data_IF_168344673186
#
_entry.id   IF_168344673186
#
_cell.length_a   1.000
_cell.length_b   1.000
_cell.length_c   1.000
_cell.angle_alpha   90.00
_cell.angle_beta   90.00
_cell.angle_gamma   90.00
#
_symmetry.space_group_name_H-M   'P 1'
#
loop_
_entity.id
_entity.type
_entity.pdbx_description
1 polymer ?
#
# COMPACT_ATOMS: atom_id res chain seq x y z
N UNK A 1 70.33 -45.30 5.97
CA UNK A 1 69.31 -44.73 6.92
C UNK A 1 69.09 -43.25 6.47
N UNK A 2 69.06 -42.60 5.79
CA UNK A 2 68.64 -41.07 5.99
C UNK A 2 67.71 -40.86 4.42
N UNK A 3 66.73 -40.35 4.83
CA UNK A 3 65.65 -40.09 3.60
C UNK A 3 65.90 -38.51 2.88
N UNK A 4 66.12 -38.66 1.16
CA UNK A 4 65.92 -37.45 0.68
C UNK A 4 64.63 -37.33 0.07
N UNK A 5 64.13 -35.68 1.12
CA UNK A 5 63.23 -34.75 0.13
C UNK A 5 63.14 -35.05 -1.02
N UNK A 6 61.99 -35.71 -1.49
CA UNK A 6 61.36 -35.22 -3.27
C UNK A 6 60.43 -34.06 -3.06
N UNK A 7 60.84 -33.60 -3.72
CA UNK A 7 59.70 -32.08 -4.25
C UNK A 7 59.04 -32.40 -5.68
N UNK A 8 57.86 -32.68 -5.16
CA UNK A 8 56.08 -33.09 -6.29
C UNK A 8 55.69 -32.21 -5.74
N UNK A 9 55.76 -31.03 -7.26
CA UNK A 9 54.83 -30.14 -7.47
C UNK A 9 53.10 -30.11 -7.37
N UNK A 10 52.41 -29.49 -6.51
CA UNK A 10 50.79 -30.34 -6.19
C UNK A 10 50.14 -28.86 -6.65
N UNK A 11 49.68 -29.10 -7.80
CA UNK A 11 48.56 -27.97 -8.71
C UNK A 11 47.30 -28.34 -7.59
N UNK A 12 46.79 -26.95 -6.80
CA UNK A 12 45.24 -27.20 -6.28
C UNK A 12 44.81 -26.10 -7.11
N UNK A 13 43.71 -27.06 -8.20
CA UNK A 13 42.56 -26.44 -8.69
C UNK A 13 41.72 -26.12 -8.15
N UNK A 14 41.21 -24.55 -7.56
CA UNK A 14 40.29 -24.16 -6.19
C UNK A 14 39.29 -24.43 -7.41
N UNK A 15 37.67 -24.90 -7.60
CA UNK A 15 36.84 -24.69 -8.33
C UNK A 15 35.96 -23.97 -7.09
N UNK A 16 35.70 -22.83 -7.74
CA UNK A 16 34.65 -21.98 -7.05
C UNK A 16 33.30 -22.28 -7.50
N UNK A 17 32.79 -22.90 -6.81
CA UNK A 17 31.32 -23.51 -6.72
C UNK A 17 30.16 -21.90 -6.82
N UNK A 18 30.15 -21.35 -7.99
CA UNK A 18 29.41 -19.94 -8.14
C UNK A 18 27.94 -20.60 -8.26
N UNK A 19 27.19 -20.70 -6.68
CA UNK A 19 25.48 -20.58 -6.88
C UNK A 19 24.78 -19.32 -7.34
N UNK A 20 24.72 -19.42 -8.59
CA UNK A 20 23.81 -18.66 -8.70
C UNK A 20 22.08 -18.75 -8.18
N UNK A 21 21.98 -17.72 -7.41
CA UNK A 21 20.93 -17.80 -6.84
C UNK A 21 20.05 -16.64 -8.19
N UNK A 22 18.88 -17.91 -8.64
CA UNK A 22 17.82 -17.22 -9.38
C UNK A 22 16.69 -16.92 -8.41
N UNK A 23 16.64 -15.37 -8.61
CA UNK A 23 15.62 -14.81 -7.75
C UNK A 23 14.59 -14.99 -9.19
N UNK A 24 13.81 -16.15 -8.84
CA UNK A 24 12.56 -16.78 -9.57
C UNK A 24 11.47 -16.08 -9.15
N UNK A 25 11.26 -14.93 -9.78
CA UNK A 25 10.33 -13.99 -10.08
C UNK A 25 8.98 -15.01 -10.27
N UNK A 26 8.82 -15.65 -9.16
CA UNK A 26 7.43 -16.45 -9.06
C UNK A 26 6.23 -15.91 -8.83
N UNK A 27 5.20 -15.66 -9.83
CA UNK A 27 4.20 -15.04 -9.59
C UNK A 27 3.54 -15.84 -7.88
N UNK A 28 3.20 -15.14 -7.21
CA UNK A 28 2.69 -15.91 -5.77
C UNK A 28 1.71 -16.39 -5.93
N UNK A 29 1.88 -18.04 -6.57
CA UNK A 29 0.49 -19.09 -6.55
C UNK A 29 0.44 -18.89 -5.01
N UNK A 30 -1.13 -18.56 -4.90
CA UNK A 30 -1.41 -18.86 -3.32
C UNK A 30 -2.39 -20.17 -3.88
N UNK A 31 -1.29 -21.38 -3.61
CA UNK A 31 -2.24 -22.49 -3.65
C UNK A 31 -3.25 -23.04 -2.51
N UNK A 32 -4.57 -23.13 -3.51
CA UNK A 32 -5.52 -23.56 -2.75
C UNK A 32 -6.87 -22.15 -2.56
N UNK A 33 -6.38 -21.38 -2.83
CA UNK A 33 -7.69 -20.66 -2.55
C UNK A 33 -8.85 -20.57 -4.01
N UNK A 34 -9.93 -20.77 -3.65
CA UNK A 34 -11.36 -21.44 -4.26
C UNK A 34 -11.32 -20.55 -5.25
N UNK A 35 -11.42 -21.50 -6.50
CA UNK A 35 -11.66 -20.51 -8.14
C UNK A 35 -12.87 -20.52 -8.32
N UNK A 36 -13.93 -19.39 -8.47
CA UNK A 36 -15.18 -19.39 -8.98
C UNK A 36 -14.61 -19.91 -10.09
N UNK A 37 -16.58 -20.15 -10.96
CA UNK A 37 -16.55 -20.54 -12.37
C UNK A 37 -16.16 -19.40 -13.27
N UNK A 38 -16.75 -19.42 -14.77
CA UNK A 38 -16.57 -18.65 -15.33
C UNK A 38 -17.92 -17.79 -15.20
N UNK A 39 -16.98 -16.29 -15.28
CA UNK A 39 -18.80 -15.35 -15.39
C UNK A 39 -18.22 -13.91 -16.27
N UNK A 40 -19.09 -13.09 -15.82
CA UNK A 40 -19.13 -11.72 -16.71
C UNK A 40 -18.82 -11.01 -15.94
N UNK A 41 -18.20 -10.22 -15.96
CA UNK A 41 -18.07 -8.80 -14.73
C UNK A 41 -18.63 -7.63 -15.50
N UNK A 42 -19.51 -6.86 -14.68
CA UNK A 42 -20.83 -5.95 -15.13
C UNK A 42 -20.19 -4.87 -14.27
N UNK A 43 -19.66 -5.11 -13.02
CA UNK A 43 -20.02 -4.10 -12.18
C UNK A 43 -18.72 -4.11 -11.16
N UNK A 44 -18.30 -3.13 -10.73
CA UNK A 44 -16.89 -3.62 -9.76
C UNK A 44 -17.26 -4.78 -8.68
N UNK A 45 -16.04 -5.69 -8.37
CA UNK A 45 -16.01 -6.96 -7.88
C UNK A 45 -15.00 -6.68 -6.72
N UNK A 46 -13.99 -6.09 -6.45
CA UNK A 46 -13.15 -5.80 -5.45
C UNK A 46 -14.07 -5.39 -3.71
N UNK A 47 -13.32 -5.41 -2.56
CA UNK A 47 -13.96 -4.99 -1.59
C UNK A 47 -12.84 -4.90 -1.00
N UNK A 48 -12.72 -3.39 -0.27
CA UNK A 48 -11.41 -3.26 0.47
C UNK A 48 -11.58 -2.92 2.81
N UNK A 49 -10.91 -3.57 2.97
CA UNK A 49 -11.35 -3.54 4.58
C UNK A 49 -9.92 -2.48 4.91
N UNK A 50 -9.70 -1.38 5.70
CA UNK A 50 -8.63 -0.58 6.27
C UNK A 50 -8.42 -1.41 7.57
N UNK A 51 -6.90 -1.22 7.66
CA UNK A 51 -6.21 -1.55 8.46
C UNK A 51 -6.90 -0.96 9.89
N UNK A 52 -5.99 -1.66 11.14
CA UNK A 52 -6.38 -0.93 12.55
C UNK A 52 -4.94 -0.38 13.21
N UNK A 53 -5.00 0.65 13.93
CA UNK A 53 -4.07 0.89 14.66
C UNK A 53 -3.02 -0.31 15.02
N UNK A 54 -1.87 -0.21 14.90
CA UNK A 54 -0.75 -1.16 15.14
C UNK A 54 0.10 -1.37 14.28
N UNK A 55 1.16 -2.55 14.16
CA UNK A 55 2.08 -2.85 12.91
C UNK A 55 1.91 -4.02 13.54
N UNK A 56 1.80 -5.18 12.03
CA UNK A 56 1.29 -6.67 11.73
C UNK A 56 1.67 -7.01 10.76
N UNK A 57 2.03 -8.44 10.23
CA UNK A 57 2.98 -9.22 9.74
C UNK A 57 4.36 -9.44 10.41
N UNK A 58 5.19 -9.62 8.81
CA UNK A 58 6.65 -9.96 9.19
C UNK A 58 7.41 -9.10 9.98
N UNK A 59 7.81 -9.64 10.97
CA UNK A 59 8.84 -9.30 12.00
C UNK A 59 8.16 -9.10 13.57
N UNK A 60 6.99 -9.17 13.54
CA UNK A 60 5.68 -8.90 15.12
C UNK A 60 5.99 -10.39 15.41
N UNK A 61 5.55 -10.28 16.86
CA UNK A 61 4.78 -12.22 17.19
C UNK A 61 3.90 -12.47 16.96
N UNK A 62 3.29 -11.91 15.36
CA UNK A 62 2.19 -12.54 15.19
C UNK A 62 2.41 -12.70 13.46
N UNK A 63 3.71 -12.88 12.86
CA UNK A 63 4.11 -13.03 11.41
C UNK A 63 3.08 -12.85 10.49
N UNK A 64 2.16 -13.93 10.63
CA UNK A 64 0.96 -14.04 9.49
C UNK A 64 -0.03 -13.60 10.01
N UNK A 65 -0.27 -12.33 10.84
CA UNK A 65 -1.31 -11.70 10.95
C UNK A 65 -1.59 -10.20 10.57
N UNK A 66 -3.08 -9.78 10.30
CA UNK A 66 -3.26 -8.87 10.49
C UNK A 66 -4.66 -8.19 10.85
N UNK A 67 -4.94 -6.87 10.96
CA UNK A 67 -6.55 -6.59 11.55
C UNK A 67 -6.99 -5.93 10.67
N UNK A 68 -8.62 -6.16 10.45
CA UNK A 68 -8.97 -4.97 9.37
C UNK A 68 -10.07 -4.41 10.74
N UNK A 69 -11.09 -3.50 10.01
CA UNK A 69 -11.74 -2.44 10.59
C UNK A 69 -12.95 -3.18 10.02
N UNK A 70 -14.24 -2.97 10.25
CA UNK A 70 -15.38 -3.24 10.45
C UNK A 70 -16.21 -2.35 9.92
N UNK A 71 -16.10 -0.96 10.39
CA UNK A 71 -16.25 0.10 10.01
C UNK A 71 -16.10 1.34 8.46
N UNK A 72 -14.65 0.46 8.18
CA UNK A 72 -13.74 1.42 7.26
C UNK A 72 -14.05 0.39 5.89
N UNK A 73 -14.68 -0.05 5.05
CA UNK A 73 -15.67 -1.24 4.69
C UNK A 73 -15.97 -0.52 3.00
N UNK A 74 -15.42 -0.80 1.87
CA UNK A 74 -15.96 -0.94 0.56
C UNK A 74 -16.66 -1.41 -0.56
N UNK A 75 -17.18 -1.99 -0.96
CA UNK A 75 -17.54 -2.68 -1.94
C UNK A 75 -18.51 -4.04 -1.22
N UNK A 76 -18.88 -4.53 -1.81
CA UNK A 76 -20.40 -5.79 -1.23
C UNK A 76 -19.81 -7.15 -0.82
N UNK A 77 -18.39 -7.34 -1.58
CA UNK A 77 -18.45 -8.89 -0.87
C UNK A 77 -18.08 -9.14 0.48
N UNK A 78 -18.21 -10.22 0.99
CA UNK A 78 -18.35 -11.00 1.94
C UNK A 78 -17.17 -11.65 1.92
N UNK A 79 -15.72 -11.02 3.13
CA UNK A 79 -14.84 -11.98 3.29
C UNK A 79 -14.85 -13.22 4.11
N UNK A 80 -14.11 -14.71 3.74
CA UNK A 80 -14.35 -15.85 4.21
C UNK A 80 -13.13 -16.38 4.44
N UNK A 81 -12.88 -17.43 4.88
CA UNK A 81 -11.86 -18.31 5.35
C UNK A 81 -11.80 -19.02 3.78
N UNK A 82 -10.31 -18.89 3.26
CA UNK A 82 -10.03 -19.67 2.14
C UNK A 82 -10.11 -18.43 0.91
N UNK A 83 -10.31 -17.40 1.17
CA UNK A 83 -10.28 -15.74 0.19
C UNK A 83 -8.67 -15.02 0.20
N UNK A 84 -8.39 -15.21 -1.62
CA UNK A 84 -7.50 -14.55 -1.65
C UNK A 84 -7.61 -13.15 -1.44
N UNK A 85 -6.39 -12.56 -0.96
CA UNK A 85 -6.57 -11.02 -0.08
C UNK A 85 -5.62 -10.44 -0.93
N UNK A 86 -5.17 -9.35 -0.97
CA UNK A 86 -4.15 -8.68 -1.54
C UNK A 86 -3.73 -7.61 0.40
N UNK A 87 -2.59 -7.78 0.72
CA UNK A 87 -2.13 -6.57 1.94
C UNK A 87 -1.67 -5.54 1.40
N UNK A 88 -1.96 -4.31 1.31
CA UNK A 88 -0.98 -3.45 1.33
C UNK A 88 -1.21 -2.45 1.90
N UNK A 89 0.23 -1.85 2.37
CA UNK A 89 0.65 -0.12 2.59
C UNK A 89 0.54 0.37 1.76
N UNK A 90 -0.48 1.57 1.72
CA UNK A 90 -0.55 2.73 0.69
C UNK A 90 -0.06 3.94 0.85
N UNK A 91 -0.10 4.30 1.84
CA UNK A 91 1.08 5.42 2.99
C UNK A 91 1.75 5.13 4.21
N UNK A 92 3.43 5.49 4.15
CA UNK A 92 4.27 5.06 5.24
C UNK A 92 5.46 5.81 4.59
N UNK A 93 5.43 6.58 4.30
CA UNK A 93 6.64 7.32 4.19
C UNK A 93 7.36 8.94 4.66
N UNK A 94 8.37 8.69 5.50
CA UNK A 94 8.89 10.16 6.14
C UNK A 94 8.57 10.84 5.30
N UNK A 95 8.73 12.24 5.72
CA UNK A 95 9.06 13.50 4.96
C UNK A 95 9.83 14.71 5.69
N UNK A 96 10.57 15.42 5.51
CA UNK A 96 11.31 16.27 6.04
C UNK A 96 10.29 17.44 6.47
N UNK A 97 9.90 18.15 7.28
CA UNK A 97 8.78 19.06 7.73
C UNK A 97 9.59 20.32 8.13
N UNK A 98 10.80 20.99 7.55
CA UNK A 98 11.77 21.91 8.22
C UNK A 98 11.39 22.89 7.23
N UNK A 99 10.88 24.25 7.24
CA UNK A 99 10.75 25.27 6.24
C UNK A 99 11.49 26.05 5.44
N UNK A 100 12.53 24.92 5.26
CA UNK A 100 13.92 25.28 4.02
C UNK A 100 13.75 24.35 2.93
N UNK A 101 15.06 24.90 2.50
CA UNK A 101 15.57 24.09 1.54
C UNK A 101 15.32 22.58 0.83
N UNK A 102 15.18 21.99 2.51
CA UNK A 102 15.47 20.20 2.55
C UNK A 102 13.85 20.06 2.91
N UNK A 103 12.77 20.53 2.41
CA UNK A 103 11.46 20.23 2.87
C UNK A 103 11.30 19.00 1.97
N UNK A 104 10.66 17.79 2.28
CA UNK A 104 10.25 16.38 1.66
C UNK A 104 11.39 15.83 2.19
N UNK A 105 12.70 15.85 1.35
CA UNK A 105 13.63 14.41 1.06
C UNK A 105 14.80 14.91 2.00
N UNK A 106 14.79 16.15 2.95
CA UNK A 106 16.19 16.31 3.96
C UNK A 106 17.25 17.06 2.75
N UNK A 107 17.10 16.90 1.76
CA UNK A 107 18.11 17.45 0.96
C UNK A 107 18.37 18.78 0.51
N UNK A 108 19.15 19.62 1.03
CA UNK A 108 19.18 20.89 0.21
C UNK A 108 19.37 21.04 -1.06
N UNK A 109 18.77 21.38 -2.04
CA UNK A 109 18.97 22.01 -3.41
C UNK A 109 18.23 21.25 -4.69
N UNK A 110 17.44 20.42 -4.49
CA UNK A 110 16.74 19.56 -4.80
C UNK A 110 15.51 18.20 -4.08
N UNK A 111 14.58 19.31 -3.95
CA UNK A 111 13.69 18.29 -3.16
C UNK A 111 12.63 17.25 -3.47
N UNK A 112 12.59 16.27 -2.97
CA UNK A 112 11.54 14.99 -3.35
C UNK A 112 10.64 15.41 -2.35
N UNK A 113 9.14 14.51 -2.62
CA UNK A 113 8.45 15.00 -1.78
C UNK A 113 8.41 13.93 -0.24
N UNK A 114 8.97 13.29 0.13
CA UNK A 114 9.44 12.03 1.21
C UNK A 114 11.06 11.69 1.09
N UNK A 115 11.21 10.81 2.39
CA UNK A 115 12.39 10.74 2.67
C UNK A 115 12.64 9.17 2.62
N UNK A 116 13.62 8.98 1.33
CA UNK A 116 14.10 7.19 0.67
C UNK A 116 14.92 6.50 2.12
N UNK A 117 13.89 6.12 3.10
CA UNK A 117 14.66 5.64 4.20
C UNK A 117 14.52 3.81 4.65
N UNK A 118 15.00 3.36 5.82
CA UNK A 118 14.83 2.39 6.25
C UNK A 118 13.04 2.03 6.67
N UNK A 119 12.46 3.57 7.01
CA UNK A 119 11.35 3.76 7.68
C UNK A 119 9.80 4.11 6.78
N UNK A 120 10.57 3.74 5.03
CA UNK A 120 9.67 3.75 3.88
C UNK A 120 9.17 2.39 3.73
N UNK A 121 7.69 2.50 4.36
CA UNK A 121 6.66 0.97 4.00
C UNK A 121 5.89 1.33 2.90
N UNK A 122 5.39 2.68 2.47
CA UNK A 122 4.49 2.68 1.39
C UNK A 122 5.03 2.16 0.19
N UNK A 123 4.06 1.19 -0.71
CA UNK A 123 4.42 0.66 -1.63
C UNK A 123 4.27 -0.99 -1.08
N UNK A 124 4.57 -1.28 -0.28
CA UNK A 124 4.75 -2.24 0.16
C UNK A 124 3.04 -3.55 0.03
N UNK A 125 3.12 -4.58 -0.37
CA UNK A 125 2.11 -5.12 -1.06
C UNK A 125 2.22 -7.13 -1.11
N UNK A 126 1.39 -7.64 -0.99
CA UNK A 126 1.73 -8.90 -1.38
C UNK A 126 0.22 -9.74 -1.27
N UNK A 127 -0.18 -10.61 -2.05
CA UNK A 127 -1.13 -11.79 -2.13
C UNK A 127 -1.04 -12.67 -0.51
N UNK A 128 -2.05 -12.43 -0.27
CA UNK A 128 -2.24 -13.94 0.74
C UNK A 128 -3.48 -14.64 0.67
N UNK A 129 -3.67 -15.92 1.36
CA UNK A 129 -5.31 -16.73 1.82
C UNK A 129 -5.08 -16.56 2.76
N UNK A 130 -6.84 -16.52 3.30
CA UNK A 130 -7.25 -16.20 4.87
C UNK A 130 -7.35 -17.59 5.74
N UNK A 131 -6.79 -18.02 6.10
CA UNK A 131 -6.51 -18.80 6.92
C UNK A 131 -7.78 -19.34 8.16
N UNK A 132 -7.90 -18.41 8.63
CA UNK A 132 -8.80 -17.91 9.76
C UNK A 132 -9.32 -16.76 10.21
N UNK A 133 -10.19 -16.39 10.44
CA UNK A 133 -11.29 -15.01 10.84
C UNK A 133 -11.28 -15.06 12.18
N UNK A 134 -11.29 -14.49 12.93
CA UNK A 134 -10.95 -14.15 14.69
C UNK A 134 -12.09 -12.67 14.74
N UNK A 135 -13.08 -12.81 15.60
CA UNK A 135 -13.91 -11.07 15.62
C UNK A 135 -15.05 -11.19 14.97
N UNK A 136 -16.32 -10.28 14.97
CA UNK A 136 -17.29 -10.21 14.34
C UNK A 136 -17.66 -9.02 13.60
N UNK A 137 -18.43 -9.00 12.43
CA UNK A 137 -19.44 -7.43 12.15
C UNK A 137 -20.70 -7.78 12.68
N UNK A 138 -21.55 -6.68 12.88
CA UNK A 138 -20.98 -5.40 13.48
C UNK A 138 -20.03 -5.24 14.52
N UNK A 139 -19.51 -4.81 14.29
CA UNK A 139 -17.92 -4.52 15.64
C UNK A 139 -16.65 -3.94 15.16
N UNK A 140 -16.01 -3.74 16.32
CA UNK A 140 -14.74 -2.97 16.23
C UNK A 140 -13.74 -3.32 15.06
N UNK A 141 -13.30 -4.66 14.96
CA UNK A 141 -11.77 -5.38 13.99
C UNK A 141 -12.16 -7.13 14.03
N UNK A 142 -11.95 -7.16 12.80
CA UNK A 142 -11.74 -8.98 12.83
C UNK A 142 -9.81 -8.64 12.67
N UNK A 143 -9.97 -9.99 13.58
CA UNK A 143 -8.10 -10.42 13.18
C UNK A 143 -8.26 -11.54 11.89
N UNK A 144 -7.39 -11.18 10.69
CA UNK A 144 -6.90 -12.41 9.52
C UNK A 144 -5.70 -13.17 10.00
N UNK A 145 -5.81 -14.44 9.97
CA UNK A 145 -4.78 -15.34 9.93
C UNK A 145 -4.65 -15.52 8.39
N UNK A 146 -3.18 -15.09 7.75
CA UNK A 146 -3.20 -15.49 6.60
C UNK A 146 -2.16 -16.53 6.33
N UNK A 147 -2.04 -16.92 5.17
CA UNK A 147 -0.90 -17.56 4.60
C UNK A 147 -0.56 -16.61 3.63
N UNK A 148 0.99 -16.23 3.65
CA UNK A 148 1.34 -15.43 2.66
C UNK A 148 2.73 -16.20 2.19
N UNK A 149 3.44 -15.39 1.47
CA UNK A 149 5.00 -15.96 0.51
C UNK A 149 6.01 -16.09 1.06
N UNK A 150 6.10 -15.66 2.65
CA UNK A 150 7.47 -15.47 3.23
C UNK A 150 7.67 -17.22 4.09
N UNK A 151 8.63 -17.17 4.88
CA UNK A 151 9.50 -18.11 5.25
C UNK A 151 7.65 -18.75 6.43
N UNK A 152 7.90 -20.11 6.51
CA UNK A 152 6.87 -20.85 7.31
C UNK A 152 5.43 -20.73 6.60
N UNK A 153 4.96 -19.65 5.41
CA UNK A 153 3.64 -19.59 5.16
C UNK A 153 3.26 -17.77 6.13
N UNK A 154 4.20 -17.28 6.73
CA UNK A 154 4.01 -16.04 6.98
C UNK A 154 4.10 -14.96 5.72
N UNK A 155 4.03 -13.91 6.18
CA UNK A 155 3.84 -12.32 5.25
C UNK A 155 5.52 -12.17 4.82
N UNK A 156 5.39 -11.60 4.24
CA UNK A 156 6.76 -11.16 3.37
C UNK A 156 6.97 -10.18 4.00
N UNK A 157 5.94 -8.79 4.45
CA UNK A 157 5.94 -7.55 4.81
C UNK A 157 5.43 -7.39 6.15
N UNK A 158 5.99 -6.64 6.74
CA UNK A 158 5.83 -5.77 7.90
C UNK A 158 4.58 -4.34 7.36
N UNK A 159 3.35 -4.41 7.64
CA UNK A 159 2.27 -3.23 7.68
C UNK A 159 2.21 -2.27 9.08
N UNK A 160 1.72 -1.26 9.16
CA UNK A 160 1.46 -0.54 10.07
C UNK A 160 0.31 0.40 9.58
N UNK A 161 -0.21 0.53 10.69
CA UNK A 161 -1.03 1.82 10.68
C UNK A 161 -1.01 2.56 11.94
N UNK A 162 -1.41 3.92 11.79
CA UNK A 162 -1.21 4.84 12.73
C UNK A 162 -1.30 6.16 12.33
N UNK A 163 -2.10 7.31 13.22
CA UNK A 163 -2.21 8.42 12.62
C UNK A 163 -1.41 9.61 13.14
N UNK A 164 -0.80 10.28 11.96
CA UNK A 164 -0.05 11.17 11.97
C UNK A 164 0.01 11.88 13.82
N UNK A 165 1.03 11.59 14.50
CA UNK A 165 1.18 12.75 15.18
C UNK A 165 2.18 13.96 15.55
N UNK A 166 3.29 13.57 14.96
CA UNK A 166 4.62 14.40 14.53
C UNK A 166 5.49 13.59 14.41
N UNK A 167 6.13 14.66 13.55
CA UNK A 167 7.71 14.30 12.68
C UNK A 167 8.92 14.67 13.40
N UNK A 168 9.64 13.98 13.78
CA UNK A 168 9.68 12.79 13.16
C UNK A 168 9.45 11.39 13.68
N UNK A 169 8.44 11.60 14.62
CA UNK A 169 8.45 9.94 15.85
C UNK A 169 7.03 9.48 15.07
N UNK A 170 6.41 10.00 14.23
CA UNK A 170 5.13 8.68 13.61
C UNK A 170 4.77 9.24 12.64
N UNK A 171 4.41 8.54 12.37
CA UNK A 171 4.03 8.55 10.55
C UNK A 171 2.71 8.51 10.53
N UNK A 172 2.13 9.25 9.42
CA UNK A 172 0.43 8.63 8.69
C UNK A 172 0.91 7.42 7.80
N UNK A 173 0.54 6.21 8.59
CA UNK A 173 0.27 4.92 7.73
C UNK A 173 -0.73 4.66 7.75
N UNK A 174 -1.20 4.06 6.76
CA UNK A 174 -2.49 3.23 5.97
C UNK A 174 -1.91 1.93 5.30
N UNK A 175 -2.66 0.38 5.74
CA UNK A 175 -2.82 -0.03 5.02
C UNK A 175 -4.04 -1.12 4.71
N UNK A 176 -4.48 -1.49 3.68
CA UNK A 176 -5.95 -2.09 3.31
C UNK A 176 -5.60 -3.33 2.98
N UNK A 177 -6.60 -4.14 3.41
CA UNK A 177 -6.82 -5.47 3.04
C UNK A 177 -7.48 -5.68 1.99
N UNK A 178 -7.50 -6.20 0.55
CA UNK A 178 -8.65 -5.81 -0.46
C UNK A 178 -8.71 -7.46 -0.95
N UNK A 179 -10.25 -7.74 -1.00
CA UNK A 179 -10.63 -9.16 -1.07
C UNK A 179 -10.94 -8.95 -2.90
N UNK A 180 -9.69 -10.32 -3.37
CA UNK A 180 -9.61 -10.38 -4.86
C UNK A 180 -10.40 -11.48 -5.04
N UNK A 181 -11.66 -11.55 -5.91
CA UNK A 181 -12.38 -12.67 -6.59
C UNK A 181 -11.27 -13.19 -7.76
N UNK A 182 -11.98 -14.60 -7.10
CA UNK A 182 -11.07 -15.17 -8.08
C UNK A 182 -11.76 -15.87 -9.23
N UNK A 183 -11.67 -15.95 -10.06
CA UNK A 183 -12.38 -16.74 -11.36
C UNK A 183 -11.68 -18.00 -12.41
N UNK A 184 -12.31 -18.86 -12.97
CA UNK A 184 -11.80 -19.56 -13.28
C UNK A 184 -11.54 -18.91 -14.99
N UNK A 185 -12.35 -18.16 -15.44
CA UNK A 185 -12.45 -17.33 -16.81
C UNK A 185 -13.37 -16.17 -16.30
N UNK A 186 -13.10 -15.05 -17.39
CA UNK A 186 -13.61 -13.84 -17.33
C UNK A 186 -13.92 -12.97 -18.16
N UNK A 187 -14.72 -12.30 -18.40
CA UNK A 187 -14.94 -11.66 -18.94
C UNK A 187 -15.88 -10.64 -18.74
N UNK A 188 -15.33 -8.94 -19.67
CA UNK A 188 -16.12 -7.81 -19.62
C UNK A 188 -16.13 -7.68 -20.82
N UNK A 189 -17.45 -7.69 -21.11
CA UNK A 189 -18.45 -7.22 -22.32
C UNK A 189 -17.93 -6.04 -22.99
N UNK A 190 -17.79 -5.81 -24.39
CA UNK A 190 -18.11 -4.42 -24.95
C UNK A 190 -19.20 -3.37 -24.28
N UNK A 191 -18.90 -2.19 -24.30
CA UNK A 191 -20.06 -1.28 -24.12
C UNK A 191 -20.21 -1.09 -22.14
N UNK A 192 -19.47 -1.96 -21.15
CA UNK A 192 -18.95 -2.37 -20.12
C UNK A 192 -18.15 -1.45 -19.80
N UNK A 193 -18.29 -0.82 -18.60
CA UNK A 193 -17.49 0.10 -17.99
C UNK A 193 -17.31 -0.32 -16.31
N UNK A 194 -16.28 -1.15 -15.88
CA UNK A 194 -16.21 -1.25 -14.34
C UNK A 194 -15.41 0.19 -13.91
N UNK A 195 -16.53 0.60 -13.12
CA UNK A 195 -15.45 1.50 -12.45
C UNK A 195 -14.69 1.23 -10.97
N UNK A 196 -13.76 1.91 -10.60
CA UNK A 196 -12.74 1.31 -9.70
C UNK A 196 -13.41 2.65 -8.07
N UNK A 197 -13.10 1.88 -7.15
CA UNK A 197 -13.94 2.25 -6.06
C UNK A 197 -12.54 3.43 -5.38
N UNK A 198 -13.00 5.02 -5.36
CA UNK A 198 -11.95 5.87 -5.06
C UNK A 198 -11.25 5.89 -3.61
N UNK A 199 -9.99 5.99 -3.62
CA UNK A 199 -9.03 5.89 -2.30
C UNK A 199 -9.73 7.56 -1.61
N UNK A 200 -10.90 6.63 -0.35
CA UNK A 200 -11.08 7.85 0.67
C UNK A 200 -10.02 8.27 1.46
N UNK A 201 -8.80 7.91 1.34
CA UNK A 201 -8.07 7.99 2.36
C UNK A 201 -7.65 6.91 3.83
N UNK A 202 -8.24 5.59 3.41
CA UNK A 202 -8.35 4.76 4.23
C UNK A 202 -8.40 3.66 3.38
N UNK A 203 -9.28 3.28 2.17
CA UNK A 203 -9.69 2.27 1.86
C UNK A 203 -9.96 2.65 -0.32
N UNK A 204 -9.39 2.20 -0.79
CA UNK A 204 -10.04 2.18 -2.52
C UNK A 204 -8.65 1.76 -3.28
N UNK A 205 -9.17 2.63 -4.75
CA UNK A 205 -7.92 3.17 -5.31
C UNK A 205 -6.95 2.00 -6.23
N UNK A 206 -7.58 0.58 -5.97
CA UNK A 206 -6.94 -0.78 -6.75
C UNK A 206 -8.11 -1.70 -6.77
N UNK A 207 -8.71 -1.73 -8.66
CA UNK A 207 -8.83 -3.15 -9.36
C UNK A 207 -7.86 -4.44 -8.81
N UNK A 208 -8.23 -5.99 -8.65
CA UNK A 208 -7.65 -6.84 -8.35
C UNK A 208 -8.36 -7.91 -8.49
N UNK A 209 -7.99 -8.60 -9.64
CA UNK A 209 -8.84 -9.73 -9.98
C UNK A 209 -8.02 -11.28 -10.25
N UNK A 210 -8.02 -12.24 -9.61
CA UNK A 210 -7.64 -13.46 -10.17
C UNK A 210 -7.72 -14.28 -11.29
N UNK A 211 -7.16 -14.71 -12.16
CA UNK A 211 -7.76 -15.14 -13.24
C UNK A 211 -7.34 -16.39 -13.66
N UNK A 212 -7.62 -18.02 -13.65
CA UNK A 212 -6.51 -18.89 -13.17
C UNK A 212 -7.03 -19.64 -14.95
N UNK A 213 -7.92 -19.29 -16.00
CA UNK A 213 -8.12 -19.42 -16.92
C UNK A 213 -7.47 -18.31 -18.19
N UNK A 214 -8.81 -17.90 -18.69
CA UNK A 214 -9.08 -17.28 -19.73
C UNK A 214 -9.67 -15.49 -19.38
N UNK A 215 -9.03 -14.63 -19.26
CA UNK A 215 -9.58 -13.07 -19.48
C UNK A 215 -9.80 -12.56 -20.15
N UNK A 216 -11.05 -12.17 -20.65
CA UNK A 216 -11.54 -11.54 -21.82
C UNK A 216 -11.62 -9.77 -21.60
N UNK A 217 -11.08 -9.11 -21.64
CA UNK A 217 -11.19 -7.79 -21.72
C UNK A 217 -11.65 -7.21 -23.19
N UNK A 218 -13.15 -6.83 -23.23
CA UNK A 218 -13.81 -6.23 -23.99
C UNK A 218 -14.27 -4.87 -23.66
N UNK A 219 -14.27 -4.66 -22.36
CA UNK A 219 -14.78 -3.10 -22.01
C UNK A 219 -13.86 -2.48 -21.74
N UNK A 220 -14.46 -2.11 -20.74
CA UNK A 220 -13.33 -0.38 -19.91
C UNK A 220 -13.20 -1.14 -18.33
N UNK A 221 -11.73 -1.04 -17.83
CA UNK A 221 -11.62 -0.83 -16.27
C UNK A 221 -11.63 0.70 -16.26
N UNK A 222 -12.26 1.69 -15.50
CA UNK A 222 -12.00 2.98 -15.56
C UNK A 222 -11.71 3.18 -14.24
N UNK A 223 -9.95 3.54 -14.01
CA UNK A 223 -9.36 3.82 -12.57
C UNK A 223 -9.12 5.38 -12.58
N UNK A 224 -9.58 6.00 -13.40
CA UNK A 224 -9.29 7.71 -13.36
C UNK A 224 -9.47 8.31 -12.14
N UNK A 225 -8.75 8.98 -11.50
CA UNK A 225 -8.97 9.37 -10.39
C UNK A 225 -8.95 8.71 -9.14
N UNK A 226 -9.15 7.42 -9.22
CA UNK A 226 -9.24 6.70 -7.83
C UNK A 226 -8.36 6.83 -6.98
N UNK A 227 -7.18 7.18 -7.78
CA UNK A 227 -5.96 7.23 -6.66
C UNK A 227 -6.01 8.26 -5.61
N UNK A 228 -4.58 8.55 -5.10
CA UNK A 228 -5.01 9.57 -3.95
C UNK A 228 -5.50 10.84 -4.47
N UNK A 229 -6.52 11.77 -3.34
CA UNK A 229 -6.94 12.83 -3.18
C UNK A 229 -6.51 13.77 -3.72
N UNK A 230 -6.74 15.10 -4.71
CA UNK A 230 -5.75 16.09 -5.00
C UNK A 230 -6.22 17.09 -3.84
N UNK A 231 -5.19 17.96 -3.60
CA UNK A 231 -5.19 19.05 -2.87
C UNK A 231 -6.70 19.93 -2.89
N UNK A 232 -6.80 20.15 -1.74
CA UNK A 232 -8.35 21.05 -1.39
C UNK A 232 -7.80 22.59 -2.54
N UNK A 233 -8.69 22.97 -2.93
CA UNK A 233 -8.57 24.45 -3.42
C UNK A 233 -9.37 25.40 -2.71
N UNK A 234 -8.50 26.70 -2.66
CA UNK A 234 -9.38 27.75 -2.21
C UNK A 234 -9.40 28.73 -3.25
N UNK A 235 -10.07 30.09 -2.77
CA UNK A 235 -10.16 31.55 -3.32
C UNK A 235 -8.73 31.75 -2.70
N UNK A 236 -7.86 32.35 -3.64
CA UNK A 236 -6.71 33.06 -2.88
C UNK A 236 -6.84 34.61 -3.04
N UNK A 237 -6.59 35.19 -2.14
CA UNK A 237 -7.17 37.02 -1.27
C UNK A 237 -6.26 37.39 -1.46
N UNK A 238 -4.84 36.43 -1.17
CA UNK A 238 -3.34 37.44 -1.13
C UNK A 238 -3.27 36.78 0.32
N UNK A 239 -1.80 36.99 1.14
CA UNK A 239 -2.17 36.85 2.70
C UNK A 239 -0.11 37.35 2.81
N UNK A 240 -0.30 38.37 4.11
CA UNK A 240 0.99 39.05 4.22
C UNK A 240 1.64 37.43 5.20
N UNK A 241 2.58 37.20 4.79
CA UNK A 241 3.80 36.10 5.01
C UNK A 241 4.88 35.72 4.35
N UNK A 242 3.97 34.76 3.48
CA UNK A 242 4.77 33.66 3.34
C UNK A 242 5.73 34.79 2.20
N UNK A 243 7.19 34.12 2.77
CA UNK A 243 8.09 34.54 1.46
C UNK A 243 8.60 33.73 0.31
N UNK A 244 9.50 34.42 -0.76
CA UNK A 244 10.24 33.23 -1.33
C UNK A 244 11.07 32.04 -0.94
N UNK A 245 11.48 32.29 0.24
CA UNK A 245 11.84 31.48 0.88
C UNK A 245 11.29 30.07 1.69
N UNK A 246 9.93 30.32 1.77
CA UNK A 246 9.24 29.39 2.50
C UNK A 246 8.68 28.35 1.22
N UNK A 247 8.93 27.30 1.91
CA UNK A 247 9.09 25.92 1.38
C UNK A 247 7.39 25.24 1.93
N UNK A 248 6.68 25.42 3.01
CA UNK A 248 5.78 25.32 3.27
C UNK A 248 4.69 26.18 4.51
N UNK A 249 3.46 25.98 4.27
CA UNK A 249 2.65 27.02 4.90
C UNK A 249 2.08 26.17 5.51
N UNK A 250 1.36 26.71 7.43
CA UNK A 250 0.53 26.07 8.07
C UNK A 250 -1.03 26.77 7.65
N UNK A 251 -2.45 25.54 7.30
CA UNK A 251 -3.26 26.11 7.16
C UNK A 251 -4.27 25.67 7.84
N UNK A 252 -4.67 26.68 8.77
CA UNK A 252 -5.20 25.99 10.24
C UNK A 252 -6.33 26.74 10.05
N UNK A 253 -7.06 27.16 8.78
CA UNK A 253 -8.45 26.95 8.32
C UNK A 253 -8.93 27.61 6.94
N UNK A 254 -9.75 26.69 6.08
CA UNK A 254 -9.77 26.89 5.12
C UNK A 254 -10.11 28.22 4.23
N UNK A 255 -9.97 29.16 5.25
CA UNK A 255 -9.65 31.07 4.68
C UNK A 255 -9.36 31.40 5.68
N UNK A 256 -8.28 30.98 6.06
CA UNK A 256 -6.92 31.00 6.73
C UNK A 256 -6.07 32.30 6.43
N UNK A 257 -5.71 33.28 7.64
CA UNK A 257 -4.50 33.91 6.84
C UNK A 257 -3.74 33.93 6.12
N UNK A 258 -3.67 32.52 5.20
CA UNK A 258 -2.86 32.26 4.79
C UNK A 258 -2.78 31.90 3.21
N UNK A 259 -4.14 32.59 2.59
CA UNK A 259 -4.71 32.45 1.04
C UNK A 259 -3.91 32.75 -0.28
N UNK A 260 -2.98 32.30 -0.05
CA UNK A 260 -1.62 32.48 -1.02
C UNK A 260 -1.12 31.52 -1.98
N UNK A 261 -2.05 30.35 -1.70
CA UNK A 261 -0.87 28.79 -2.07
C UNK A 261 -2.06 27.59 -2.50
N UNK A 262 -2.07 27.06 -3.20
CA UNK A 262 -2.87 25.92 -2.71
C UNK A 262 -2.80 24.42 -1.72
N UNK A 263 -2.87 23.49 -1.10
CA UNK A 263 -3.42 22.61 -0.72
C UNK A 263 -2.49 21.47 -1.53
N UNK A 264 -1.46 21.08 -0.61
CA UNK A 264 -1.00 20.04 -1.45
C UNK A 264 -2.27 18.73 -1.70
N UNK A 265 -2.00 17.89 -2.67
CA UNK A 265 -2.10 16.58 -2.38
C UNK A 265 -2.13 15.39 -1.91
N UNK A 266 -2.71 14.82 -0.89
CA UNK A 266 -2.65 13.08 -0.06
C UNK A 266 -1.52 12.39 -1.31
N UNK A 267 -0.68 11.89 -0.17
CA UNK A 267 0.58 11.20 -0.92
C UNK A 267 0.66 10.00 0.08
N UNK A 268 1.62 9.25 -0.21
CA UNK A 268 2.54 8.01 0.47
C UNK A 268 2.82 8.81 2.00
N UNK A 269 3.58 10.58 2.16
CA UNK A 269 3.61 10.94 3.57
C UNK A 269 2.71 11.17 4.46
N UNK A 270 1.49 10.56 3.47
CA UNK A 270 0.24 11.22 4.36
C UNK A 270 -0.80 12.06 3.82
N UNK A 271 -1.88 12.49 4.76
CA UNK A 271 -3.03 13.27 3.92
C UNK A 271 -2.66 14.92 4.43
N UNK A 272 -3.01 15.31 4.21
CA UNK A 272 -2.36 16.95 3.92
C UNK A 272 -4.41 17.67 4.51
N UNK A 273 -4.19 18.40 5.42
CA UNK A 273 -5.79 18.83 5.89
C UNK A 273 -6.77 18.74 5.26
N UNK A 274 -6.77 19.82 3.64
CA UNK A 274 -7.44 19.75 2.80
C UNK A 274 -7.60 19.09 1.52
N UNK A 275 -8.12 18.07 1.31
CA UNK A 275 -8.29 17.17 -0.05
C UNK A 275 -9.70 17.22 -0.75
N UNK A 276 -9.31 17.34 -1.91
CA UNK A 276 -10.30 17.37 -3.24
C UNK A 276 -10.78 15.87 -3.78
N UNK A 277 -11.93 14.90 -3.40
CA UNK A 277 -12.28 13.70 -3.43
C UNK A 277 -12.92 13.83 -4.85
N UNK A 278 -12.79 14.54 -5.61
CA UNK A 278 -13.88 14.48 -7.01
C UNK A 278 -15.04 14.98 -6.63
N UNK A 279 -15.81 15.21 -5.58
CA UNK A 279 -16.97 15.79 -5.77
C UNK A 279 -17.13 17.50 -4.78
N UNK A 280 -15.84 16.86 -3.77
CA UNK A 280 -15.69 17.91 -2.33
C UNK A 280 -14.73 18.42 -1.93
N UNK A 281 -14.57 19.29 -1.37
CA UNK A 281 -13.08 19.95 -0.52
C UNK A 281 -13.79 19.10 0.71
N UNK A 282 -12.61 18.41 1.61
CA UNK A 282 -12.63 18.20 2.83
C UNK A 282 -11.87 18.17 4.13
N UNK A 283 -12.32 18.60 4.77
CA UNK A 283 -11.21 18.71 6.33
C UNK A 283 -10.70 17.53 7.16
N UNK A 284 -9.46 16.93 6.92
CA UNK A 284 -9.14 15.95 7.68
C UNK A 284 -8.81 15.69 9.04
N UNK A 285 -8.61 17.32 9.51
CA UNK A 285 -8.73 17.81 11.06
C UNK A 285 -7.06 17.48 11.12
N UNK A 286 -6.43 17.47 10.12
CA UNK A 286 -5.02 16.48 10.23
C UNK A 286 -4.09 18.56 10.94
#
# INVERSE_FOLDING_TARGET
MKRTLHRLYGCILTATLILVFQNQLLSQCVPNAPAGGTTTIGTPVNTYFGGIAGTYGAGTGSPNQVLISCANVVGGGTLVVGDLVIVMQVQGAEFDADNDDTYGDGTSGGGNGYLSNANLLAGRYEYAVVTTITGACPGVSRTLTLTGGGAGGNLLYTYSYSNFTQVPAVLHNRYQVILVPRYTNATINVGTTIDVDDWNGEVGGVFAIDVTGTFTLNGTIDANGAGFRGGGFQTLTGAVGPVNTDYRTSQATFLGAQNCNGAKGEGISGTPRWTYDGAAVNDNNA
#
